data_IF_782328953343
#
_entry.id   IF_782328953343
#
_cell.length_a   1.000
_cell.length_b   1.000
_cell.length_c   1.000
_cell.angle_alpha   90.00
_cell.angle_beta   90.00
_cell.angle_gamma   90.00
#
_symmetry.space_group_name_H-M   'P 1'
#
loop_
_entity.id
_entity.type
_entity.pdbx_description
1 polymer ?
#
# COMPACT_ATOMS: atom_id res chain seq x y z
N UNK A 1 -4.25 -16.78 -8.17
CA UNK A 1 -4.14 -16.89 -6.45
C UNK A 1 -3.60 -15.32 -6.13
N UNK A 2 -4.22 -15.18 -5.03
CA UNK A 2 -4.00 -14.07 -4.09
C UNK A 2 -3.43 -14.20 -3.08
N UNK A 3 -1.94 -13.62 -3.06
CA UNK A 3 -1.70 -14.03 -1.42
C UNK A 3 -1.54 -12.74 -0.44
N UNK A 4 -1.68 -12.78 0.24
CA UNK A 4 -1.47 -11.70 1.45
C UNK A 4 -0.86 -11.97 2.87
N UNK A 5 0.31 -11.49 2.90
CA UNK A 5 1.53 -12.20 4.41
C UNK A 5 1.56 -10.74 5.13
N UNK A 6 1.63 -10.74 6.40
CA UNK A 6 1.80 -10.01 6.94
C UNK A 6 2.47 -10.15 8.07
N UNK A 7 3.67 -9.75 8.61
CA UNK A 7 4.57 -9.68 9.27
C UNK A 7 5.47 -8.41 9.98
N UNK A 8 5.73 -9.14 11.34
CA UNK A 8 6.10 -7.45 12.55
C UNK A 8 5.11 -7.23 12.54
N UNK A 9 5.50 -6.31 13.64
CA UNK A 9 4.62 -6.01 14.68
C UNK A 9 3.74 -6.87 15.67
N UNK A 10 2.96 -6.24 16.50
CA UNK A 10 2.18 -7.73 17.36
C UNK A 10 1.15 -7.94 16.65
N UNK A 11 0.75 -9.46 17.21
CA UNK A 11 -0.26 -9.83 16.59
C UNK A 11 -1.49 -9.26 16.34
N UNK A 12 -1.83 -8.46 17.64
CA UNK A 12 -3.31 -7.63 17.20
C UNK A 12 -3.23 -7.02 15.80
N UNK A 13 -1.93 -6.18 15.56
CA UNK A 13 -1.74 -5.62 14.23
C UNK A 13 -1.80 -5.95 13.13
N UNK A 14 -1.28 -7.56 13.87
CA UNK A 14 -1.25 -8.14 12.27
C UNK A 14 -2.39 -8.49 11.57
N UNK A 15 -3.38 -9.03 12.66
CA UNK A 15 -4.53 -9.27 12.19
C UNK A 15 -5.48 -8.14 11.75
N UNK A 16 -5.80 -7.55 12.23
CA UNK A 16 -6.34 -6.35 11.96
C UNK A 16 -5.82 -5.92 10.56
N UNK A 17 -4.26 -5.94 9.89
CA UNK A 17 -3.49 -5.35 8.97
C UNK A 17 -4.37 -6.35 7.84
N UNK A 18 -4.30 -7.40 7.97
CA UNK A 18 -4.81 -9.17 6.96
C UNK A 18 -6.28 -8.37 6.68
N UNK A 19 -6.93 -8.38 7.98
CA UNK A 19 -8.29 -8.21 7.44
C UNK A 19 -8.94 -6.95 6.88
N UNK A 20 -8.28 -5.60 6.67
CA UNK A 20 -7.86 -4.68 5.99
C UNK A 20 -7.42 -4.92 4.40
N UNK A 21 -6.90 -5.47 4.40
CA UNK A 21 -6.12 -5.92 2.92
C UNK A 21 -6.90 -6.73 2.40
N UNK A 22 -7.54 -7.45 2.71
CA UNK A 22 -9.02 -8.37 2.24
C UNK A 22 -9.72 -7.73 1.67
N UNK A 23 -10.29 -7.05 2.89
CA UNK A 23 -11.29 -6.02 2.71
C UNK A 23 -11.32 -5.34 1.59
N UNK A 24 -9.76 -4.43 1.29
CA UNK A 24 -9.64 -3.52 0.20
C UNK A 24 -9.76 -4.09 -0.91
N UNK A 25 -8.92 -5.61 -1.35
CA UNK A 25 -8.93 -6.19 -2.37
C UNK A 25 -10.49 -6.69 -2.67
N UNK A 26 -11.25 -6.89 -1.84
CA UNK A 26 -12.99 -7.19 -2.55
C UNK A 26 -13.50 -5.65 -2.81
N UNK A 27 -12.91 -4.93 -2.50
CA UNK A 27 -13.87 -3.45 -2.88
C UNK A 27 -13.06 -2.98 -4.09
N UNK A 28 -12.17 -3.22 -3.98
CA UNK A 28 -10.91 -2.02 -5.03
C UNK A 28 -10.66 -2.92 -5.98
N UNK A 29 -10.46 -4.08 -6.53
CA UNK A 29 -9.69 -5.01 -7.23
C UNK A 29 -10.60 -6.59 -7.41
N UNK A 30 -11.78 -6.71 -7.33
CA UNK A 30 -12.44 -7.71 -7.26
C UNK A 30 -12.33 -9.12 -8.22
N UNK A 31 -11.75 -8.32 -9.20
CA UNK A 31 -11.44 -8.94 -10.50
C UNK A 31 -10.38 -9.63 -10.47
N UNK A 32 -9.06 -8.80 -9.62
CA UNK A 32 -7.61 -9.58 -9.64
C UNK A 32 -7.79 -10.93 -9.07
N UNK A 33 -6.87 -11.73 -9.82
CA UNK A 33 -6.67 -13.26 -9.88
C UNK A 33 -5.50 -13.47 -9.52
N UNK A 34 -4.80 -12.50 -9.43
CA UNK A 34 -2.94 -12.52 -9.35
C UNK A 34 -2.39 -11.47 -8.75
N UNK A 35 -2.47 -11.31 -7.35
CA UNK A 35 -1.93 -10.68 -6.26
C UNK A 35 -0.76 -11.53 -5.17
N UNK A 36 0.00 -10.51 -5.14
CA UNK A 36 0.87 -11.07 -3.64
C UNK A 36 1.10 -9.67 -3.32
N UNK A 37 0.21 -9.37 -1.80
CA UNK A 37 0.75 -8.56 -1.01
C UNK A 37 1.26 -8.64 0.12
N UNK A 38 2.68 -8.07 0.65
CA UNK A 38 3.05 -8.65 1.89
C UNK A 38 3.36 -6.79 2.60
N UNK A 39 2.83 -7.24 4.02
CA UNK A 39 2.79 -5.72 4.70
C UNK A 39 3.65 -6.25 5.86
N UNK A 40 4.59 -5.48 5.47
CA UNK A 40 5.87 -5.38 6.95
C UNK A 40 5.25 -3.77 7.89
N UNK A 41 5.11 -4.73 9.15
CA UNK A 41 5.02 -3.85 9.85
C UNK A 41 6.10 -3.45 11.26
N UNK A 42 6.68 -2.82 10.83
CA UNK A 42 8.24 -2.06 10.67
C UNK A 42 8.59 -0.88 10.69
N UNK A 43 9.86 -0.32 11.21
CA UNK A 43 10.35 1.21 10.85
C UNK A 43 10.40 1.87 9.18
N UNK A 44 9.74 2.40 8.79
CA UNK A 44 9.31 2.72 7.10
C UNK A 44 10.47 3.17 6.93
N UNK A 45 10.72 2.36 5.44
CA UNK A 45 11.79 2.90 4.60
C UNK A 45 12.37 4.83 4.76
N UNK A 46 11.14 5.28 4.32
CA UNK A 46 11.40 6.75 4.85
C UNK A 46 10.80 7.36 6.02
N UNK A 47 12.19 7.99 6.94
CA UNK A 47 11.95 8.31 8.14
C UNK A 47 10.65 9.35 8.14
N UNK A 48 9.52 9.18 9.41
CA UNK A 48 9.00 9.77 9.45
C UNK A 48 7.12 9.71 8.56
N UNK A 49 7.48 8.69 7.83
CA UNK A 49 6.35 8.21 6.99
C UNK A 49 5.71 7.26 7.82
N UNK A 50 4.42 7.46 7.78
CA UNK A 50 3.50 6.11 8.24
C UNK A 50 3.16 5.17 7.66
N UNK A 51 3.15 5.33 6.30
CA UNK A 51 3.23 3.99 5.31
C UNK A 51 4.01 3.92 4.21
N UNK A 52 4.18 3.52 3.56
CA UNK A 52 4.75 3.18 1.93
C UNK A 52 4.28 2.05 1.30
N UNK A 53 4.66 2.45 0.08
CA UNK A 53 4.19 0.92 -1.02
C UNK A 53 5.02 1.11 -2.26
N UNK A 54 5.29 -0.07 -2.25
CA UNK A 54 6.51 -0.30 -3.27
C UNK A 54 5.47 -1.19 -4.16
N UNK A 55 5.96 -1.95 -5.35
CA UNK A 55 6.34 -2.74 -6.38
C UNK A 55 7.28 -3.11 -6.46
N UNK A 56 7.29 -4.46 -6.28
CA UNK A 56 8.64 -5.71 -6.93
C UNK A 56 8.86 -5.60 -8.23
N UNK A 57 10.05 -6.42 -8.45
CA UNK A 57 10.09 -7.12 -9.96
C UNK A 57 9.25 -7.38 -10.85
N UNK A 58 8.36 -7.87 -10.11
CA UNK A 58 7.23 -8.82 -10.59
C UNK A 58 6.06 -7.40 -10.53
N UNK A 59 5.39 -7.16 -11.41
CA UNK A 59 4.04 -5.69 -11.50
C UNK A 59 3.12 -6.60 -10.78
N UNK A 60 3.34 -8.16 -10.64
CA UNK A 60 1.83 -8.68 -9.25
C UNK A 60 2.28 -8.53 -7.74
N UNK A 61 3.91 -8.24 -7.40
CA UNK A 61 4.04 -8.34 -6.39
C UNK A 61 4.28 -6.47 -5.95
N UNK A 62 3.55 -6.72 -4.41
CA UNK A 62 3.81 -5.75 -3.63
C UNK A 62 4.22 -5.51 -2.64
N UNK A 63 4.71 -4.42 -1.59
CA UNK A 63 5.26 -4.32 -0.70
C UNK A 63 4.41 -3.11 0.01
N UNK A 64 4.20 -3.37 1.14
CA UNK A 64 3.38 -2.41 2.01
C UNK A 64 3.92 -2.46 3.36
N UNK A 65 4.89 -1.28 3.21
CA UNK A 65 5.21 -0.91 5.08
C UNK A 65 4.79 0.07 6.07
N UNK A 66 4.05 -0.26 7.17
CA UNK A 66 3.87 0.39 7.79
C UNK A 66 4.56 0.70 8.95
N UNK A 67 4.14 1.74 9.87
CA UNK A 67 5.44 2.05 10.99
C UNK A 67 4.46 1.45 12.29
N UNK A 68 5.41 -0.13 12.70
CA UNK A 68 4.91 -0.59 13.65
C UNK A 68 4.51 0.00 14.88
N UNK A 69 4.73 1.00 15.24
CA UNK A 69 4.48 2.12 16.33
C UNK A 69 3.17 2.53 16.22
N UNK A 70 2.24 2.87 14.74
CA UNK A 70 1.93 3.90 14.35
C UNK A 70 0.25 3.57 15.28
N UNK A 71 -0.14 2.46 15.61
CA UNK A 71 -1.58 2.48 16.42
C UNK A 71 -1.21 3.00 18.20
N UNK A 72 -0.26 2.45 18.30
CA UNK A 72 0.31 2.59 19.91
C UNK A 72 0.36 4.45 20.09
N UNK A 73 0.80 4.90 18.75
CA UNK A 73 1.30 6.49 18.81
C UNK A 73 -0.06 7.39 18.40
N UNK A 74 -0.66 6.93 17.23
CA UNK A 74 -1.53 7.78 16.97
C UNK A 74 -3.42 6.86 16.93
N UNK A 75 -3.24 5.21 17.18
CA UNK A 75 -4.53 4.90 17.08
C UNK A 75 -4.86 4.48 16.52
N UNK A 76 -5.41 3.29 16.43
CA UNK A 76 -5.85 2.06 15.51
C UNK A 76 -7.11 2.73 14.15
N UNK A 77 -7.94 4.42 14.39
CA UNK A 77 -8.09 4.43 12.96
C UNK A 77 -7.35 4.82 12.33
N UNK A 78 -6.00 5.93 12.57
CA UNK A 78 -4.91 6.12 12.53
C UNK A 78 -4.35 4.71 10.95
N UNK A 79 -4.11 3.68 12.18
CA UNK A 79 -3.49 2.40 11.43
C UNK A 79 -4.37 2.04 10.43
N UNK A 80 -5.61 2.42 10.45
CA UNK A 80 -6.65 1.43 9.36
C UNK A 80 -6.78 2.25 8.16
N UNK A 81 -6.55 3.63 8.29
CA UNK A 81 -6.53 5.11 6.90
C UNK A 81 -4.82 4.41 6.59
N UNK A 82 -4.41 4.33 7.25
CA UNK A 82 -2.68 4.01 6.61
C UNK A 82 -2.83 3.16 5.91
N UNK A 83 -3.07 1.75 6.47
CA UNK A 83 -3.20 0.54 5.16
C UNK A 83 -3.56 0.98 4.27
N UNK A 84 -5.55 1.34 4.82
CA UNK A 84 -6.22 1.80 3.47
C UNK A 84 -5.53 2.40 2.34
N UNK A 85 -5.02 3.86 2.94
CA UNK A 85 -4.32 4.56 1.58
C UNK A 85 -3.42 3.31 1.16
N UNK A 86 -2.13 2.98 1.54
CA UNK A 86 -1.34 2.17 1.00
C UNK A 86 -2.13 1.54 -0.39
N UNK A 87 -2.93 0.78 0.56
CA UNK A 87 -3.90 -0.18 -0.95
C UNK A 87 -4.52 0.40 -1.76
N UNK A 88 -4.76 1.72 -1.69
CA UNK A 88 -5.28 2.64 -2.82
C UNK A 88 -4.21 2.90 -3.74
N UNK A 89 -2.67 2.97 -3.63
CA UNK A 89 -1.77 2.83 -4.44
C UNK A 89 -1.30 1.99 -4.62
N UNK A 90 -1.95 0.40 -4.28
CA UNK A 90 -1.65 -0.85 -5.15
C UNK A 90 -2.58 -0.80 -5.81
N UNK A 91 -3.88 -0.78 -5.60
CA UNK A 91 -5.27 -0.22 -7.17
C UNK A 91 -4.60 0.66 -8.30
N UNK A 92 -3.97 1.65 -8.07
CA UNK A 92 -3.51 2.26 -8.73
C UNK A 92 -2.38 1.86 -9.88
N UNK A 93 -1.11 0.70 -9.24
CA UNK A 93 -0.24 0.21 -9.63
C UNK A 93 -1.09 -0.67 -10.48
N UNK A 94 -1.99 -1.80 -9.75
CA UNK A 94 -2.58 -2.57 -10.44
C UNK A 94 -3.48 -2.65 -11.61
N UNK A 95 -3.80 -1.30 -11.73
CA UNK A 95 -4.83 -0.80 -12.69
C UNK A 95 -4.22 -0.38 -14.08
N UNK A 96 -2.71 -0.07 -13.58
CA UNK A 96 -1.96 0.81 -14.53
C UNK A 96 -2.00 2.20 -14.72
N UNK A 97 -3.18 2.86 -13.60
CA UNK A 97 -2.98 3.62 -13.84
C UNK A 97 -1.80 5.33 -13.97
N UNK A 98 -0.73 4.66 -13.19
CA UNK A 98 0.50 5.29 -13.45
C UNK A 98 1.38 5.26 -14.09
N UNK A 99 1.66 4.09 -15.11
CA UNK A 99 1.77 3.75 -16.39
C UNK A 99 2.46 4.98 -17.51
N UNK A 100 0.64 5.56 -17.88
CA UNK A 100 1.00 6.14 -18.76
C UNK A 100 1.47 7.37 -18.39
N UNK A 101 1.91 8.16 -16.88
CA UNK A 101 2.74 8.92 -16.59
C UNK A 101 4.12 8.62 -17.03
N UNK A 102 4.46 7.74 -17.21
CA UNK A 102 6.05 7.35 -17.43
C UNK A 102 6.27 7.92 -18.96
N UNK A 103 5.57 7.41 -19.87
CA UNK A 103 6.02 7.24 -21.31
C UNK A 103 6.74 8.74 -21.80
N UNK A 104 6.01 9.87 -20.93
CA UNK A 104 6.57 10.99 -21.45
C UNK A 104 8.42 11.20 -21.09
N UNK A 105 8.29 10.10 -20.34
CA UNK A 105 9.97 10.23 -19.78
C UNK A 105 10.03 10.84 -18.69
N UNK A 106 9.02 11.42 -18.03
CA UNK A 106 9.10 11.99 -16.60
C UNK A 106 9.25 10.56 -15.79
N UNK A 107 9.41 11.42 -14.35
CA UNK A 107 9.56 10.44 -13.43
C UNK A 107 8.23 9.77 -12.57
N UNK A 108 8.28 8.20 -12.47
CA UNK A 108 7.53 8.06 -11.76
C UNK A 108 6.65 8.32 -11.26
N UNK A 109 5.37 9.17 -11.59
CA UNK A 109 4.43 10.12 -11.14
C UNK A 109 3.04 9.61 -11.14
N UNK A 110 2.12 9.75 -10.78
CA UNK A 110 0.95 9.09 -10.71
C UNK A 110 -0.18 10.47 -10.51
N UNK A 111 -1.60 10.41 -10.49
CA UNK A 111 -2.20 11.49 -10.85
C UNK A 111 -3.70 10.61 -9.62
N UNK A 112 -3.75 11.20 -8.39
CA UNK A 112 -4.81 11.02 -7.33
C UNK A 112 -5.87 11.83 -7.94
N UNK A 113 -7.34 11.51 -7.37
CA UNK A 113 -8.27 11.89 -7.47
C UNK A 113 -8.61 13.18 -7.36
N UNK A 114 -7.97 13.93 -7.07
CA UNK A 114 -7.89 15.00 -6.96
C UNK A 114 -7.50 16.16 -8.32
N UNK A 115 -6.83 15.14 -9.04
CA UNK A 115 -5.87 15.31 -10.27
C UNK A 115 -4.58 16.24 -10.26
N UNK A 116 -4.37 16.00 -8.80
CA UNK A 116 -2.77 16.10 -8.22
C UNK A 116 -1.44 14.65 -8.88
N UNK A 117 -0.54 15.53 -9.25
CA UNK A 117 0.59 14.15 -9.54
C UNK A 117 1.38 14.28 -7.97
N UNK A 118 1.52 12.56 -8.08
CA UNK A 118 2.67 12.76 -6.35
C UNK A 118 3.82 11.97 -6.74
N UNK A 119 4.59 11.55 -6.16
CA UNK A 119 5.68 10.44 -6.22
C UNK A 119 4.70 9.07 -6.05
N UNK A 120 5.42 7.86 -6.31
CA UNK A 120 3.94 6.88 -6.27
C UNK A 120 4.55 6.10 -5.41
N UNK A 121 5.82 6.54 -4.66
CA UNK A 121 6.74 5.54 -3.66
C UNK A 121 6.05 5.79 -2.47
N UNK A 122 5.39 7.31 -2.21
CA UNK A 122 5.71 8.17 -1.45
C UNK A 122 4.59 8.53 -0.89
N UNK A 123 4.09 7.75 0.22
CA UNK A 123 2.91 8.76 0.61
C UNK A 123 3.24 8.74 2.40
N UNK A 124 2.26 10.02 2.66
CA UNK A 124 2.24 10.40 4.12
C UNK A 124 0.77 10.30 4.93
#
# INVERSE_FOLDING_TARGET
MIGVEITGGVKKDRELAEEIVWFCLEKMLPRHRALNITVLLTKTYEEGAKGFCYQEDDDRDFVIEIDHRLTKAEGVEEFIDTVCHEMIHVKQHATKRLIDRVRGGYKKLWKCRDGKYRNYLKTA
#
